data_IF_490126941278
#
_entry.id   IF_490126941278
#
_cell.length_a   1.000
_cell.length_b   1.000
_cell.length_c   1.000
_cell.angle_alpha   90.00
_cell.angle_beta   90.00
_cell.angle_gamma   90.00
#
_symmetry.space_group_name_H-M   'P 1'
#
loop_
_entity.id
_entity.type
_entity.pdbx_description
1 polymer ?
#
# COMPACT_ATOMS: atom_id res chain seq x y z
N UNK A 1 14.09 -9.60 -6.95
CA UNK A 1 12.91 -9.72 -6.69
C UNK A 1 12.12 -8.98 -5.28
N UNK A 2 10.57 -8.21 -5.65
CA UNK A 2 10.40 -7.42 -5.02
C UNK A 2 9.26 -7.91 -4.59
N UNK A 3 8.67 -7.37 -3.35
CA UNK A 3 7.01 -6.77 -2.85
C UNK A 3 6.13 -5.51 -2.67
N UNK A 4 5.70 -5.40 -3.86
CA UNK A 4 4.94 -4.37 -2.92
C UNK A 4 3.14 -4.88 -2.88
N UNK A 5 2.58 -3.93 -1.44
CA UNK A 5 1.84 -4.27 -0.87
C UNK A 5 0.85 -3.12 -0.91
N UNK A 6 -0.35 -3.29 -1.11
CA UNK A 6 -1.37 -2.30 -0.86
C UNK A 6 -2.57 -2.69 0.37
N UNK A 7 -3.19 -2.17 1.05
CA UNK A 7 -3.37 -2.40 2.30
C UNK A 7 -4.84 -1.86 2.04
N UNK A 8 -5.73 -2.89 2.66
CA UNK A 8 -7.03 -2.88 2.94
C UNK A 8 -8.00 -3.37 3.41
N UNK A 9 -8.99 -3.72 3.39
CA UNK A 9 -9.95 -4.78 3.86
C UNK A 9 -10.88 -5.68 2.33
N UNK A 10 -10.51 -6.85 2.82
CA UNK A 10 -11.80 -7.80 1.58
C UNK A 10 -12.73 -7.41 1.93
N UNK A 11 -13.46 -7.68 0.64
CA UNK A 11 -15.14 -7.57 0.53
C UNK A 11 -15.50 -6.38 0.04
N UNK A 12 -16.86 -6.65 -0.70
CA UNK A 12 -17.67 -5.50 -1.26
C UNK A 12 -18.05 -4.16 -0.39
N UNK A 13 -17.70 -4.65 1.02
CA UNK A 13 -18.51 -3.61 2.02
C UNK A 13 -17.04 -2.07 1.91
N UNK A 14 -16.15 -2.74 1.52
CA UNK A 14 -15.06 -1.87 1.99
C UNK A 14 -14.29 -1.46 0.72
N UNK A 15 -15.08 -1.58 -0.37
CA UNK A 15 -14.37 -0.82 -1.99
C UNK A 15 -14.57 0.15 -1.72
N UNK A 16 -13.75 1.08 -2.18
CA UNK A 16 -13.69 2.35 -2.42
C UNK A 16 -14.20 3.16 -0.55
N UNK A 17 -13.65 2.72 0.82
CA UNK A 17 -13.61 3.68 1.37
C UNK A 17 -11.97 3.52 1.87
N UNK A 18 -12.00 4.73 2.39
CA UNK A 18 -10.59 5.69 2.53
C UNK A 18 -9.28 4.32 2.78
N UNK A 19 -9.44 3.57 3.69
CA UNK A 19 -8.90 2.22 4.39
C UNK A 19 -7.88 1.63 2.94
N UNK A 20 -8.78 1.40 2.23
CA UNK A 20 -8.91 0.65 0.75
C UNK A 20 -8.06 1.33 -0.33
N UNK A 21 -7.30 2.70 0.41
CA UNK A 21 -7.11 3.07 -0.82
C UNK A 21 -5.08 2.53 -1.28
N UNK A 22 -5.08 1.59 -0.63
CA UNK A 22 -3.96 1.32 -1.26
C UNK A 22 -4.38 -0.44 -1.42
N UNK A 23 -5.02 -0.81 -1.44
CA UNK A 23 -6.32 -1.81 -2.80
C UNK A 23 -6.03 -1.31 -3.80
N UNK A 24 -6.84 -0.33 -3.72
CA UNK A 24 -7.60 0.52 -5.50
C UNK A 24 -6.04 1.31 -5.95
N UNK A 25 -4.70 1.53 -5.16
CA UNK A 25 -3.23 2.04 -6.04
C UNK A 25 -2.82 0.36 -6.68
N UNK A 26 -2.81 -0.64 -6.36
CA UNK A 26 -2.51 -1.68 -6.47
C UNK A 26 -3.33 -2.18 -8.14
N UNK A 27 -4.93 -1.72 -7.61
CA UNK A 27 -5.69 -2.67 -8.92
C UNK A 27 -5.66 -1.13 -9.77
N UNK A 28 -5.29 0.12 -9.92
CA UNK A 28 -4.87 0.78 -10.86
C UNK A 28 -4.04 0.19 -11.48
N UNK A 29 -2.45 -0.19 -10.76
CA UNK A 29 -1.29 -0.11 -11.79
C UNK A 29 -1.73 -1.76 -12.61
N UNK A 30 -2.14 -2.15 -12.08
CA UNK A 30 -2.49 -3.77 -12.58
C UNK A 30 -3.87 -4.13 -13.57
N UNK A 31 -4.76 -3.34 -13.38
CA UNK A 31 -5.70 -3.19 -14.18
C UNK A 31 -6.47 -4.66 -14.39
N UNK A 32 -6.60 -5.29 -15.86
CA UNK A 32 -7.46 -6.51 -15.54
C UNK A 32 -6.45 -7.78 -15.31
N UNK A 33 -5.23 -7.54 -14.71
CA UNK A 33 -4.30 -8.91 -14.82
C UNK A 33 -5.09 -9.24 -13.50
N UNK A 34 -4.54 -10.83 -13.62
CA UNK A 34 -5.46 -12.29 -12.82
C UNK A 34 -4.95 -12.45 -11.20
N UNK A 35 -5.88 -12.25 -10.24
CA UNK A 35 -4.78 -12.64 -9.22
C UNK A 35 -4.65 -14.01 -8.43
N UNK A 36 -3.95 -14.35 -8.13
CA UNK A 36 -3.76 -15.94 -7.42
C UNK A 36 -3.70 -15.37 -5.68
N UNK A 37 -4.05 -16.74 -5.20
CA UNK A 37 -4.95 -16.81 -3.76
C UNK A 37 -4.03 -17.89 -3.05
N UNK A 38 -3.34 -16.82 -2.06
CA UNK A 38 -2.42 -18.18 -0.68
C UNK A 38 -2.14 -17.94 0.11
N UNK A 39 -2.36 -18.11 1.56
CA UNK A 39 -2.39 -18.14 2.59
C UNK A 39 -2.50 -16.83 3.31
N UNK A 40 -4.29 -16.59 2.58
CA UNK A 40 -4.69 -15.22 3.30
C UNK A 40 -3.85 -13.85 2.60
N UNK A 41 -3.96 -14.18 1.15
CA UNK A 41 -3.40 -12.80 0.71
C UNK A 41 -3.81 -12.85 -0.99
N UNK A 42 -3.95 -12.07 -1.75
CA UNK A 42 -4.52 -12.03 -2.99
C UNK A 42 -3.20 -11.84 -4.14
N UNK A 43 -2.71 -12.12 -4.36
CA UNK A 43 -1.00 -11.53 -5.30
C UNK A 43 -0.92 -12.13 -6.75
N UNK A 44 -0.80 -10.76 -7.21
CA UNK A 44 0.00 -10.90 -8.95
C UNK A 44 1.31 -11.16 -9.27
N UNK A 45 1.85 -11.74 -9.68
CA UNK A 45 3.63 -11.77 -10.18
C UNK A 45 3.77 -11.29 -10.98
N UNK A 46 4.85 -9.94 -11.78
CA UNK A 46 5.06 -9.25 -13.28
C UNK A 46 6.25 -9.15 -12.73
N UNK A 47 6.52 -9.44 -14.44
CA UNK A 47 8.39 -8.70 -15.29
C UNK A 47 8.30 -7.44 -15.37
N UNK A 48 8.78 -6.61 -14.41
CA UNK A 48 9.05 -5.21 -15.00
C UNK A 48 10.26 -4.71 -15.04
N UNK A 49 11.06 -4.25 -15.95
CA UNK A 49 12.45 -3.95 -16.06
C UNK A 49 13.47 -5.17 -15.61
N UNK A 50 12.94 -6.23 -16.48
CA UNK A 50 14.10 -7.88 -15.85
C UNK A 50 13.61 -7.70 -14.66
N UNK A 51 13.25 -7.56 -13.55
CA UNK A 51 12.79 -7.53 -12.18
C UNK A 51 11.52 -8.32 -11.91
N UNK A 52 11.25 -9.36 -11.19
CA UNK A 52 10.26 -10.06 -10.89
C UNK A 52 9.66 -8.97 -9.58
N UNK A 53 8.17 -8.74 -9.67
CA UNK A 53 7.56 -7.99 -9.10
C UNK A 53 6.41 -8.62 -8.44
N UNK A 54 6.40 -9.12 -7.22
CA UNK A 54 4.77 -9.53 -6.25
C UNK A 54 4.04 -8.73 -5.92
N UNK A 55 2.91 -8.61 -6.47
CA UNK A 55 1.61 -7.54 -5.94
C UNK A 55 0.90 -7.83 -5.23
N UNK A 56 0.83 -7.80 -3.87
CA UNK A 56 0.31 -8.42 -2.89
C UNK A 56 -0.87 -7.58 -2.28
N UNK A 57 -2.59 -7.80 -1.95
CA UNK A 57 -3.43 -7.34 -1.02
C UNK A 57 -3.54 -8.50 0.19
N UNK A 58 -3.12 -8.23 1.11
CA UNK A 58 -3.76 -8.61 2.27
C UNK A 58 -5.16 -9.07 2.35
N UNK A 59 -5.31 -10.07 2.79
CA UNK A 59 -7.16 -10.62 2.96
C UNK A 59 -7.32 -10.89 4.42
N UNK A 60 -6.37 -10.61 5.11
CA UNK A 60 -6.11 -10.85 6.81
C UNK A 60 -6.99 -9.61 7.49
N UNK A 61 -7.87 -9.23 6.77
CA UNK A 61 -8.56 -7.62 7.41
C UNK A 61 -6.89 -6.85 7.88
N UNK A 62 -7.40 -5.22 8.14
CA UNK A 62 -6.38 -4.80 8.30
C UNK A 62 -5.41 -4.34 9.14
N UNK A 63 -6.24 -4.92 10.46
CA UNK A 63 -5.38 -5.16 11.69
C UNK A 63 -4.54 -5.62 11.77
N UNK A 64 -4.47 -7.42 10.88
CA UNK A 64 -3.41 -8.60 11.04
C UNK A 64 -2.49 -8.21 9.76
N UNK A 65 -2.59 -7.14 8.98
CA UNK A 65 -2.10 -7.28 7.44
C UNK A 65 -0.60 -8.00 7.72
N UNK A 66 0.16 -7.53 8.87
CA UNK A 66 1.24 -8.10 9.12
C UNK A 66 1.64 -9.36 8.69
N UNK A 67 0.54 -10.40 9.54
CA UNK A 67 0.53 -12.01 9.27
C UNK A 67 0.91 -12.13 7.30
N UNK A 68 0.19 -11.85 6.56
CA UNK A 68 0.30 -11.72 5.19
C UNK A 68 1.70 -11.28 4.52
N UNK A 69 2.30 -10.24 4.96
CA UNK A 69 3.45 -9.44 4.46
C UNK A 69 4.71 -10.40 4.93
N UNK A 70 4.25 -10.88 5.90
CA UNK A 70 5.30 -11.28 6.72
C UNK A 70 5.60 -13.26 5.98
N UNK A 71 4.63 -13.65 6.02
CA UNK A 71 4.32 -15.20 4.70
C UNK A 71 5.23 -14.81 3.46
N UNK A 72 4.62 -13.85 3.07
CA UNK A 72 4.69 -13.47 1.57
C UNK A 72 6.28 -13.08 1.37
N UNK A 73 7.18 -12.11 2.44
CA UNK A 73 8.43 -12.19 2.63
C UNK A 73 8.99 -13.58 2.29
N UNK A 74 8.42 -14.43 3.25
CA UNK A 74 9.78 -15.21 3.80
C UNK A 74 9.56 -16.14 2.26
N UNK A 75 8.13 -16.47 1.83
CA UNK A 75 7.70 -17.37 0.95
C UNK A 75 8.75 -16.82 -0.35
N UNK A 76 9.00 -15.94 -0.71
CA UNK A 76 9.86 -15.40 -1.65
C UNK A 76 10.93 -15.20 -1.15
N UNK A 77 11.46 -15.53 -0.14
CA UNK A 77 12.93 -15.17 0.57
C UNK A 77 13.61 -13.88 0.13
N UNK A 78 13.11 -12.44 0.84
CA UNK A 78 12.74 -11.37 0.57
C UNK A 78 13.14 -10.41 1.43
N UNK A 79 14.28 -10.12 1.47
CA UNK A 79 14.84 -8.94 2.43
C UNK A 79 13.91 -7.50 2.56
N UNK A 80 13.49 -7.12 3.89
CA UNK A 80 13.22 -6.03 3.99
C UNK A 80 13.21 -4.98 3.50
N UNK A 81 14.36 -4.42 2.91
CA UNK A 81 14.47 -3.50 1.66
C UNK A 81 13.64 -3.70 0.25
N UNK A 82 13.34 -4.97 0.25
CA UNK A 82 12.81 -4.97 -0.92
C UNK A 82 11.05 -4.93 -1.58
N UNK A 83 10.68 -4.26 0.07
CA UNK A 83 9.44 -4.10 0.35
C UNK A 83 8.69 -2.80 0.32
N UNK A 84 7.77 -2.74 -0.67
CA UNK A 84 7.51 -1.39 -0.17
C UNK A 84 5.75 -1.24 -0.15
N UNK A 85 5.46 -0.37 1.16
CA UNK A 85 3.99 -0.77 1.62
C UNK A 85 3.23 0.25 1.03
N UNK A 86 2.14 0.59 0.53
CA UNK A 86 1.18 1.45 0.28
C UNK A 86 -0.24 1.51 0.78
N UNK A 87 -0.80 2.62 1.72
CA UNK A 87 -1.21 3.08 2.30
C UNK A 87 -2.31 3.94 2.80
N UNK A 88 -2.97 4.11 3.43
CA UNK A 88 -3.76 6.07 3.63
C UNK A 88 -3.32 6.39 4.58
N UNK A 89 -3.55 7.41 4.69
CA UNK A 89 -3.16 8.47 6.01
C UNK A 89 -3.43 9.88 5.94
N UNK A 90 -4.33 9.69 6.73
CA UNK A 90 -5.19 10.96 7.42
C UNK A 90 -4.38 12.34 7.66
N UNK A 91 -2.88 12.20 8.13
CA UNK A 91 -2.29 13.64 8.03
C UNK A 91 -2.12 13.98 7.14
N UNK A 92 -2.22 13.68 5.40
CA UNK A 92 -1.94 14.28 4.39
C UNK A 92 -3.76 14.38 3.48
N UNK A 93 -3.98 15.99 3.14
CA UNK A 93 -5.38 15.74 2.43
C UNK A 93 -5.12 14.93 1.32
N UNK A 94 -6.47 14.64 0.82
CA UNK A 94 -7.12 14.07 -0.84
C UNK A 94 -5.75 14.54 -2.02
N UNK A 95 -5.44 13.82 -2.44
CA UNK A 95 -4.03 14.30 -3.58
C UNK A 95 -2.90 14.62 -3.40
N UNK A 96 -2.60 14.26 -2.12
CA UNK A 96 -1.32 14.51 -1.22
C UNK A 96 -1.02 13.09 -1.35
N UNK A 97 0.69 13.06 -0.94
CA UNK A 97 1.25 11.85 -0.82
C UNK A 97 2.58 11.74 -0.39
N UNK A 98 3.08 10.81 -0.14
CA UNK A 98 4.74 10.94 0.66
C UNK A 98 5.30 9.60 0.53
N UNK A 99 6.53 9.57 0.27
CA UNK A 99 7.58 8.75 0.23
C UNK A 99 8.60 8.51 1.57
N UNK A 100 7.91 7.48 1.89
CA UNK A 100 9.01 7.48 3.65
C UNK A 100 9.53 6.04 3.74
N UNK A 101 10.71 6.33 4.31
CA UNK A 101 11.97 4.61 4.17
C UNK A 101 11.85 4.21 5.69
N UNK A 102 11.08 4.81 6.88
CA UNK A 102 10.65 4.91 7.64
C UNK A 102 9.98 5.22 8.45
N UNK A 103 9.55 4.51 9.93
CA UNK A 103 8.99 5.77 10.97
C UNK A 103 7.83 4.73 11.63
N UNK A 104 7.27 5.45 12.39
CA UNK A 104 6.02 4.98 13.11
C UNK A 104 4.83 4.43 12.76
N UNK A 105 3.92 3.74 12.91
CA UNK A 105 2.59 3.59 12.25
C UNK A 105 1.66 4.74 12.51
N UNK A 106 2.14 5.61 13.09
CA UNK A 106 1.21 6.52 13.23
C UNK A 106 -0.41 6.92 14.09
N UNK A 107 -0.33 5.77 14.78
CA UNK A 107 -1.65 4.78 15.09
C UNK A 107 -2.42 4.11 13.66
N UNK A 108 -2.05 4.50 12.38
CA UNK A 108 -2.49 3.32 11.14
C UNK A 108 -2.35 1.43 11.83
N UNK A 109 -3.26 0.95 11.84
CA UNK A 109 -3.50 -0.64 12.56
C UNK A 109 -2.79 -1.52 11.52
N UNK A 110 -3.05 -1.15 10.28
CA UNK A 110 -2.09 -2.48 9.28
C UNK A 110 -0.52 -1.70 9.53
N UNK A 111 0.02 -0.72 9.71
CA UNK A 111 1.22 -0.41 9.37
C UNK A 111 1.89 -0.89 10.51
N UNK A 112 1.18 -0.84 11.91
CA UNK A 112 1.53 -1.30 13.47
C UNK A 112 1.61 -2.85 13.24
N UNK A 113 0.64 -3.48 12.38
CA UNK A 113 0.57 -4.81 12.26
C UNK A 113 2.10 -5.50 11.51
N UNK A 114 2.27 -4.58 10.78
CA UNK A 114 3.49 -5.08 10.10
C UNK A 114 4.65 -4.86 10.60
N UNK A 115 4.85 -3.52 11.54
CA UNK A 115 5.86 -3.89 12.48
C UNK A 115 6.05 -4.42 12.99
N UNK A 116 4.97 -5.04 13.80
CA UNK A 116 4.76 -6.17 15.07
C UNK A 116 5.58 -7.91 14.22
N UNK A 117 5.26 -7.75 13.16
CA UNK A 117 5.46 -9.24 12.59
C UNK A 117 6.78 -8.92 11.57
N UNK A 118 7.69 -7.79 11.33
CA UNK A 118 8.42 -7.84 10.55
C UNK A 118 9.68 -7.31 11.51
N UNK A 119 9.58 -6.73 12.95
CA UNK A 119 10.33 -6.46 13.81
C UNK A 119 11.00 -5.43 13.68
N UNK A 120 10.70 -4.22 12.82
CA UNK A 120 11.70 -3.36 12.22
C UNK A 120 10.28 -1.85 11.74
N UNK A 121 10.84 -1.39 11.91
CA UNK A 121 10.24 0.13 11.30
C UNK A 121 10.55 0.78 9.74
N UNK A 122 11.97 0.18 10.14
CA UNK A 122 12.60 0.33 8.29
C UNK A 122 12.00 -0.53 7.54
N UNK A 123 10.90 -0.42 6.80
CA UNK A 123 10.20 -0.45 5.51
C UNK A 123 9.84 0.61 4.41
N UNK A 124 10.17 0.71 3.40
CA UNK A 124 9.66 2.24 2.06
C UNK A 124 8.37 1.85 2.48
N UNK A 125 7.55 2.93 2.19
CA UNK A 125 6.12 3.35 2.11
C UNK A 125 5.55 4.22 1.30
N UNK A 126 4.34 4.00 0.48
CA UNK A 126 3.80 5.33 -0.13
C UNK A 126 2.80 5.78 0.50
N UNK A 127 2.62 6.81 1.24
CA UNK A 127 1.58 7.15 2.07
C UNK A 127 0.63 8.06 1.13
N UNK A 128 -1.14 7.70 1.10
CA UNK A 128 -1.45 8.53 0.11
C UNK A 128 -2.49 9.09 1.33
N UNK A 129 -2.63 10.40 0.89
CA UNK A 129 -3.81 11.63 2.05
C UNK A 129 -4.99 11.00 1.68
N UNK A 130 -6.00 10.97 2.71
CA UNK A 130 -7.19 10.49 2.41
C UNK A 130 -7.84 11.44 3.36
N UNK A 131 -7.32 12.83 3.56
CA UNK A 131 -8.21 14.06 4.86
C UNK A 131 -8.25 13.20 5.99
N UNK A 132 -8.78 14.38 6.62
CA UNK A 132 -9.33 13.65 8.44
C UNK A 132 -10.83 14.93 8.90
N UNK A 133 -11.56 13.82 9.12
CA UNK A 133 -12.57 14.75 10.18
C UNK A 133 -12.40 14.69 11.41
N UNK A 134 -13.12 15.25 12.27
CA UNK A 134 -12.70 15.54 14.01
C UNK A 134 -14.02 14.40 14.82
N UNK A 135 -14.67 13.77 14.35
CA UNK A 135 -15.26 12.71 14.55
C UNK A 135 -14.91 11.52 15.56
N UNK A 136 -14.79 10.72 14.39
CA UNK A 136 -14.46 9.25 14.67
C UNK A 136 -13.51 8.89 13.85
N UNK A 137 -12.23 8.35 13.82
CA UNK A 137 -11.71 7.73 13.50
C UNK A 137 -11.80 6.46 12.42
N UNK A 138 -11.74 5.73 13.32
CA UNK A 138 -12.77 4.31 12.70
C UNK A 138 -14.09 4.15 11.62
N UNK A 139 -14.86 5.65 11.83
CA UNK A 139 -15.80 5.75 10.85
C UNK A 139 -15.36 6.20 9.73
N UNK A 140 -14.19 7.43 10.00
CA UNK A 140 -13.81 8.16 8.99
C UNK A 140 -13.09 7.38 8.03
N UNK A 141 -12.06 6.21 8.36
CA UNK A 141 -11.78 5.67 7.16
C UNK A 141 -12.15 4.15 6.69
N UNK A 142 -13.15 3.74 7.58
CA UNK A 142 -14.15 2.72 6.71
C UNK A 142 -15.51 3.26 5.96
N UNK A 143 -15.36 4.74 5.79
CA UNK A 143 -16.85 5.68 4.95
C UNK A 143 -16.09 5.88 3.38
N UNK A 144 -16.51 5.73 2.70
CA UNK A 144 -16.02 5.81 0.80
C UNK A 144 -16.11 6.95 0.80
N UNK A 145 -14.66 7.03 -0.07
CA UNK A 145 -14.32 8.16 -1.06
C UNK A 145 -15.67 8.88 -1.54
N UNK A 146 -15.88 10.23 -1.74
CA UNK A 146 -16.75 10.84 -2.66
C UNK A 146 -16.48 11.03 -3.97
N UNK A 147 -17.57 11.26 -5.04
CA UNK A 147 -16.74 11.28 -6.06
C UNK A 147 -15.72 12.32 -6.88
N UNK A 148 -15.65 13.55 -5.73
CA UNK A 148 -14.57 14.51 -5.93
C UNK A 148 -13.52 13.93 -5.76
N UNK A 149 -13.14 13.26 -4.61
CA UNK A 149 -11.99 12.22 -4.00
C UNK A 149 -11.37 11.23 -4.93
N UNK A 150 -12.27 10.41 -5.62
CA UNK A 150 -12.15 9.37 -6.56
C UNK A 150 -11.69 10.39 -7.46
N UNK A 151 -11.84 11.48 -8.00
CA UNK A 151 -11.55 11.95 -9.26
C UNK A 151 -10.19 12.26 -8.84
N UNK A 152 -9.79 13.30 -7.98
CA UNK A 152 -8.55 13.41 -7.28
C UNK A 152 -7.25 12.44 -7.29
N UNK A 153 -8.23 11.71 -6.41
CA UNK A 153 -7.40 9.92 -6.38
C UNK A 153 -6.66 9.70 -7.80
N UNK A 154 -7.42 9.68 -8.93
CA UNK A 154 -7.06 8.96 -10.47
C UNK A 154 -5.62 9.79 -10.33
N UNK A 155 -5.49 10.45 -10.52
CA UNK A 155 -3.94 11.58 -10.51
C UNK A 155 -2.96 10.96 -9.75
N UNK A 156 -3.42 10.81 -8.31
CA UNK A 156 -2.68 10.53 -7.18
C UNK A 156 -1.98 9.29 -7.67
N UNK A 157 -2.55 8.19 -7.85
CA UNK A 157 -2.44 6.74 -8.70
C UNK A 157 -1.81 6.58 -9.66
N UNK A 158 -2.14 7.75 -10.51
CA UNK A 158 -1.14 8.15 -12.24
C UNK A 158 0.44 8.08 -11.56
N UNK A 159 0.66 8.69 -10.65
CA UNK A 159 1.98 9.03 -10.01
C UNK A 159 2.58 7.78 -9.28
N UNK A 160 1.36 7.14 -8.64
CA UNK A 160 2.09 5.95 -7.85
C UNK A 160 2.25 4.70 -8.77
N UNK A 161 1.94 4.71 -10.12
CA UNK A 161 2.10 3.70 -11.16
C UNK A 161 3.41 4.36 -11.32
N UNK A 162 3.66 5.52 -11.62
CA UNK A 162 5.40 6.09 -12.13
C UNK A 162 6.58 5.27 -10.97
N UNK A 163 5.97 5.75 -9.68
CA UNK A 163 6.94 4.94 -7.92
C UNK A 163 7.07 3.67 -8.59
N UNK A 164 5.99 2.85 -8.44
CA UNK A 164 6.19 1.93 -9.10
C UNK A 164 7.18 0.85 -10.09
N UNK A 165 6.93 1.85 -11.56
CA UNK A 165 7.78 1.62 -12.57
C UNK A 165 9.45 1.67 -12.44
N UNK A 166 9.60 2.91 -11.32
CA UNK A 166 10.90 3.43 -11.11
C UNK A 166 11.26 2.34 -9.91
N UNK A 167 10.66 1.91 -8.76
CA UNK A 167 10.84 1.01 -8.08
C UNK A 167 12.14 0.16 -7.81
N UNK A 168 12.44 -0.37 -9.47
CA UNK A 168 13.07 -1.41 -9.31
C UNK A 168 14.32 -0.58 -9.90
N UNK A 169 14.62 0.40 -10.48
CA UNK A 169 14.92 1.33 -11.40
C UNK A 169 16.16 1.67 -10.20
N UNK A 170 15.71 2.51 -9.48
CA UNK A 170 16.67 3.82 -8.70
C UNK A 170 16.37 3.20 -7.23
N UNK A 171 17.63 3.50 -6.06
CA UNK A 171 16.82 3.55 -5.05
C UNK A 171 16.04 4.63 -4.40
N UNK A 172 15.62 4.19 -2.91
CA UNK A 172 14.54 5.02 -2.46
C UNK A 172 14.57 6.40 -2.05
N UNK A 173 16.15 6.54 -1.96
CA UNK A 173 16.79 8.00 -1.58
C UNK A 173 16.31 8.82 -2.73
N UNK A 174 16.52 8.38 -3.72
CA UNK A 174 16.12 8.85 -5.35
C UNK A 174 14.95 9.11 -5.68
N UNK A 175 14.25 8.44 -5.30
CA UNK A 175 12.70 8.13 -5.32
C UNK A 175 12.07 9.11 -4.49
N UNK A 176 12.72 9.27 -3.36
CA UNK A 176 11.78 10.28 -2.51
C UNK A 176 12.44 11.82 -2.67
N UNK A 177 13.71 11.86 -3.43
CA UNK A 177 13.82 13.28 -3.94
C UNK A 177 13.46 13.60 -5.02
N UNK A 178 13.03 12.74 -5.59
CA UNK A 178 12.32 12.76 -7.49
C UNK A 178 10.38 13.04 -7.11
N UNK A 179 9.57 12.61 -6.00
CA UNK A 179 8.25 12.68 -6.07
C UNK A 179 8.35 13.45 -4.59
N UNK A 180 8.56 13.93 -3.50
CA UNK A 180 8.09 14.24 -2.49
C UNK A 180 8.04 15.79 -3.08
#
# INVERSE_FOLDING_TARGET
MKLIVGLGNPGKEYEKTRHNVGFMAIDHYLGNESFKSKNNGSYCEKIINNEKIIFLKPLTYMNDSGLAVRYFSDYFNLDISDILIIYDDMDFDVGKYKLKSSGSSAGHNGIKSIISHLGTENFKRIRIGISKNNINTIDYVLGRFSKEDLFILNNVFNVVDNIIEDFNIYDFDKLMNKYN
#
